data_IF_525570278111
#
_entry.id   IF_525570278111
#
_cell.length_a   1.000
_cell.length_b   1.000
_cell.length_c   1.000
_cell.angle_alpha   90.00
_cell.angle_beta   90.00
_cell.angle_gamma   90.00
#
_symmetry.space_group_name_H-M   'P 1'
#
loop_
_entity.id
_entity.type
_entity.pdbx_description
1 polymer ?
#
# COMPACT_ATOMS: atom_id res chain seq x y z
N UNK A 1 -17.09 -46.17 18.27
CA UNK A 1 -16.71 -46.19 19.46
C UNK A 1 -15.16 -46.91 19.29
N UNK A 2 -14.14 -46.46 19.55
CA UNK A 2 -13.00 -47.10 19.85
C UNK A 2 -12.09 -47.20 18.29
N UNK A 3 -10.94 -46.27 18.32
CA UNK A 3 -9.35 -46.66 18.27
C UNK A 3 -8.80 -47.64 17.77
N UNK A 4 -8.11 -47.73 17.17
CA UNK A 4 -6.11 -47.49 17.36
C UNK A 4 -5.24 -47.36 16.45
N UNK A 5 -4.77 -45.80 15.80
CA UNK A 5 -3.44 -45.70 16.06
C UNK A 5 -2.70 -47.05 15.43
N UNK A 6 -1.31 -47.00 14.81
CA UNK A 6 -0.21 -48.26 14.81
C UNK A 6 -0.79 -48.26 13.15
N UNK A 7 -0.16 -48.15 11.92
CA UNK A 7 1.44 -48.51 12.34
C UNK A 7 2.03 -48.00 10.77
N UNK A 8 3.00 -47.03 11.35
CA UNK A 8 3.84 -46.29 10.10
C UNK A 8 5.58 -46.50 10.46
N UNK A 9 5.90 -47.95 11.00
CA UNK A 9 6.79 -47.98 10.97
C UNK A 9 7.60 -49.56 10.66
N UNK A 10 7.49 -48.60 9.17
CA UNK A 10 8.97 -49.60 8.33
C UNK A 10 9.22 -48.01 7.20
N UNK A 11 10.18 -47.49 7.40
CA UNK A 11 11.38 -46.99 7.14
C UNK A 11 12.39 -46.41 7.51
N UNK A 12 13.31 -46.69 8.70
CA UNK A 12 14.62 -46.61 8.64
C UNK A 12 15.30 -47.72 8.75
N UNK A 13 16.34 -47.51 8.22
CA UNK A 13 17.22 -48.78 7.49
C UNK A 13 18.21 -48.01 6.44
N UNK A 14 18.34 -46.97 6.70
CA UNK A 14 20.31 -46.97 6.53
C UNK A 14 20.79 -45.34 7.18
N UNK A 15 21.11 -46.28 8.88
CA UNK A 15 21.47 -45.51 9.47
C UNK A 15 22.85 -44.89 9.19
N UNK A 16 22.91 -43.28 9.17
CA UNK A 16 24.17 -42.94 9.56
C UNK A 16 24.27 -41.72 10.92
N UNK A 17 24.51 -42.18 12.04
CA UNK A 17 24.88 -41.04 12.60
C UNK A 17 25.79 -40.06 12.47
N UNK A 18 26.06 -39.44 14.21
CA UNK A 18 27.58 -38.19 13.59
C UNK A 18 27.23 -37.10 13.13
N UNK A 19 26.32 -35.96 13.59
CA UNK A 19 27.35 -34.93 14.50
C UNK A 19 29.00 -34.90 13.76
N UNK A 20 28.87 -33.73 12.90
CA UNK A 20 30.29 -33.30 13.13
C UNK A 20 29.66 -31.85 11.94
N UNK A 21 29.91 -30.26 12.38
CA UNK A 21 29.95 -29.21 11.92
C UNK A 21 29.48 -28.24 12.33
N UNK A 22 30.49 -28.28 13.21
CA UNK A 22 30.89 -26.42 13.80
C UNK A 22 32.15 -26.37 12.88
N UNK A 23 32.17 -25.67 11.80
CA UNK A 23 33.08 -24.57 11.42
C UNK A 23 32.60 -23.73 10.33
N UNK A 24 32.97 -22.47 10.64
CA UNK A 24 32.28 -21.22 9.80
C UNK A 24 32.52 -21.07 8.30
N UNK A 25 31.87 -20.73 7.34
CA UNK A 25 32.12 -19.72 6.52
C UNK A 25 30.99 -18.94 6.17
N UNK A 26 30.84 -17.50 6.13
CA UNK A 26 29.53 -16.98 5.56
C UNK A 26 29.54 -17.00 4.16
N UNK A 27 28.68 -17.54 3.66
CA UNK A 27 27.69 -17.42 2.59
C UNK A 27 26.64 -17.10 2.12
N UNK A 28 25.88 -16.16 1.58
CA UNK A 28 24.13 -16.09 1.31
C UNK A 28 23.58 -17.02 0.45
N UNK A 29 23.33 -18.10 0.72
CA UNK A 29 22.77 -19.04 -0.01
C UNK A 29 21.30 -18.50 -0.43
N UNK A 30 21.42 -17.63 -1.40
CA UNK A 30 20.17 -16.92 -1.59
C UNK A 30 19.45 -17.95 -2.34
N UNK A 31 18.37 -18.38 -1.63
CA UNK A 31 17.08 -19.61 -1.83
C UNK A 31 16.80 -19.23 -2.86
N UNK A 32 16.83 -19.88 -3.84
CA UNK A 32 15.34 -20.10 -5.24
C UNK A 32 13.43 -20.54 -4.77
N UNK A 33 13.47 -20.23 -3.23
CA UNK A 33 11.99 -20.16 -3.41
C UNK A 33 11.23 -19.42 -3.73
N UNK A 34 10.74 -19.65 -4.89
CA UNK A 34 9.02 -19.12 -5.00
C UNK A 34 8.84 -18.19 -5.06
N UNK A 35 8.89 -17.46 -6.36
CA UNK A 35 7.76 -16.38 -6.84
C UNK A 35 6.67 -17.06 -6.89
N UNK A 36 6.05 -17.17 -5.57
CA UNK A 36 4.24 -17.15 -4.98
C UNK A 36 4.13 -16.27 -5.77
N UNK A 37 3.10 -17.01 -6.87
CA UNK A 37 1.91 -16.14 -7.67
C UNK A 37 1.64 -16.12 -6.35
N UNK A 38 0.85 -14.78 -5.85
CA UNK A 38 0.30 -14.17 -5.10
C UNK A 38 -1.11 -14.28 -6.22
N UNK A 39 -2.29 -15.02 -5.53
CA UNK A 39 -3.60 -15.17 -6.35
C UNK A 39 -4.21 -13.88 -6.82
N UNK A 40 -4.34 -13.75 -7.67
CA UNK A 40 -4.68 -12.09 -8.10
C UNK A 40 -6.76 -11.90 -7.58
N UNK A 41 -6.63 -12.61 -6.69
CA UNK A 41 -7.86 -12.40 -5.70
C UNK A 41 -8.19 -11.07 -4.65
N UNK A 42 -7.49 -10.36 -4.73
CA UNK A 42 -6.98 -8.56 -4.39
C UNK A 42 -7.28 -7.65 -5.54
N UNK A 43 -8.05 -7.95 -6.80
CA UNK A 43 -8.04 -7.61 -8.25
C UNK A 43 -9.39 -6.15 -7.18
N UNK A 44 -8.97 -5.17 -7.39
CA UNK A 44 -9.93 -3.90 -7.26
C UNK A 44 -10.89 -3.87 -8.13
N UNK A 45 -12.03 -4.00 -7.97
CA UNK A 45 -12.62 -3.47 -9.33
C UNK A 45 -12.31 -2.18 -10.21
N UNK A 46 -12.08 -1.20 -9.25
CA UNK A 46 -11.69 -0.30 -10.03
C UNK A 46 -10.36 -0.20 -10.70
N UNK A 47 -9.52 -1.39 -10.88
CA UNK A 47 -8.74 -1.09 -12.28
C UNK A 47 -9.05 -1.52 -13.34
N UNK A 48 -10.41 -2.02 -13.77
CA UNK A 48 -10.79 -2.05 -15.10
C UNK A 48 -11.75 -0.97 -15.34
N UNK A 49 -12.31 -0.23 -14.64
CA UNK A 49 -12.86 0.94 -14.28
C UNK A 49 -12.23 2.09 -15.26
N UNK A 50 -12.76 2.46 -16.60
CA UNK A 50 -12.11 3.42 -17.27
C UNK A 50 -12.00 4.38 -16.84
N UNK A 51 -10.81 5.44 -16.67
CA UNK A 51 -10.67 6.63 -16.57
C UNK A 51 -10.74 7.67 -17.37
N UNK A 52 -11.27 9.05 -16.66
CA UNK A 52 -11.31 10.27 -16.91
C UNK A 52 -10.50 10.57 -18.51
N UNK A 53 -10.64 11.15 -19.85
CA UNK A 53 -9.75 11.17 -20.66
C UNK A 53 -9.08 13.08 -19.84
N UNK A 54 -7.69 12.83 -20.04
CA UNK A 54 -6.93 14.29 -19.72
C UNK A 54 -7.75 15.23 -20.54
N UNK A 55 -7.70 16.67 -19.33
CA UNK A 55 -8.13 17.55 -20.64
C UNK A 55 -7.27 18.84 -20.87
N UNK A 56 -7.76 19.68 -21.90
CA UNK A 56 -6.71 20.40 -22.79
C UNK A 56 -5.63 20.47 -22.12
N UNK A 57 -5.70 21.32 -21.02
CA UNK A 57 -4.56 21.85 -20.01
C UNK A 57 -3.65 20.92 -19.42
N UNK A 58 -4.08 19.95 -19.34
CA UNK A 58 -3.14 18.56 -18.74
C UNK A 58 -2.46 18.29 -19.63
N UNK A 59 -2.92 17.79 -20.95
CA UNK A 59 -2.78 17.05 -22.29
C UNK A 59 -1.70 18.24 -22.43
N UNK A 60 -1.34 19.46 -22.85
CA UNK A 60 -0.63 20.42 -22.95
C UNK A 60 0.38 20.10 -22.32
N UNK A 61 0.18 20.59 -20.85
CA UNK A 61 0.89 20.53 -19.64
C UNK A 61 2.27 19.18 -19.63
N UNK A 62 1.36 17.75 -20.33
CA UNK A 62 1.71 16.59 -19.91
C UNK A 62 3.32 16.69 -21.32
N UNK A 63 3.03 16.98 -22.52
CA UNK A 63 3.60 17.97 -23.65
C UNK A 63 4.59 18.43 -22.84
N UNK A 64 4.58 19.91 -22.56
CA UNK A 64 5.51 20.30 -22.25
C UNK A 64 6.47 20.60 -20.88
N UNK A 65 6.12 19.57 -19.67
CA UNK A 65 6.49 19.33 -18.52
C UNK A 65 8.26 18.46 -19.29
N UNK A 66 8.21 17.44 -19.77
CA UNK A 66 9.78 17.26 -20.48
C UNK A 66 10.65 18.11 -21.37
N UNK A 67 9.88 18.46 -22.13
CA UNK A 67 11.09 19.73 -22.62
C UNK A 67 11.14 21.03 -22.21
N UNK A 68 10.82 21.48 -20.72
CA UNK A 68 11.34 22.27 -19.46
C UNK A 68 11.87 21.87 -18.96
N UNK A 69 11.60 20.48 -18.43
CA UNK A 69 12.54 19.63 -17.64
C UNK A 69 14.02 19.55 -18.15
N UNK A 70 14.15 19.39 -19.79
CA UNK A 70 15.39 18.88 -20.33
C UNK A 70 16.26 20.27 -20.46
N UNK A 71 15.17 21.23 -20.75
CA UNK A 71 16.10 22.74 -20.23
C UNK A 71 16.25 23.17 -18.93
N UNK A 72 15.81 22.60 -17.53
CA UNK A 72 15.97 23.06 -16.36
C UNK A 72 16.17 21.29 -15.96
N UNK A 73 16.98 20.42 -15.77
CA UNK A 73 17.11 19.23 -15.01
C UNK A 73 17.20 19.47 -13.73
N UNK A 74 17.62 20.60 -12.97
CA UNK A 74 17.91 20.74 -11.63
C UNK A 74 16.39 21.13 -11.10
N UNK A 75 15.54 21.95 -11.68
CA UNK A 75 14.32 22.83 -11.56
C UNK A 75 13.42 21.82 -10.65
N UNK A 76 12.55 22.25 -9.85
CA UNK A 76 11.16 21.39 -8.72
C UNK A 76 9.77 21.19 -9.97
N UNK A 77 9.86 20.33 -10.44
CA UNK A 77 8.54 20.06 -11.13
C UNK A 77 7.49 21.30 -11.03
N UNK A 78 7.25 21.41 -9.44
CA UNK A 78 6.26 23.01 -8.88
C UNK A 78 6.19 24.11 -9.91
N UNK A 79 7.82 24.67 -9.63
CA UNK A 79 8.45 25.78 -10.08
C UNK A 79 7.84 25.57 -12.05
N UNK A 80 8.32 24.63 -12.70
CA UNK A 80 7.89 23.86 -14.51
C UNK A 80 6.44 23.89 -14.53
N UNK A 81 5.89 23.66 -13.76
CA UNK A 81 4.39 23.78 -13.73
C UNK A 81 3.90 25.17 -13.62
N UNK A 82 4.21 25.73 -13.13
CA UNK A 82 3.60 27.23 -12.87
C UNK A 82 4.38 27.90 -14.28
N UNK A 83 5.50 27.58 -14.64
CA UNK A 83 5.81 28.45 -15.95
C UNK A 83 4.89 27.73 -17.52
N UNK A 84 4.39 26.35 -17.27
CA UNK A 84 3.67 26.01 -18.56
C UNK A 84 2.57 26.56 -17.92
N UNK A 85 1.77 26.93 -16.84
CA UNK A 85 0.56 27.35 -16.79
C UNK A 85 0.21 28.62 -17.26
N UNK A 86 1.27 29.33 -17.22
CA UNK A 86 1.65 30.96 -17.72
C UNK A 86 1.49 30.87 -19.19
N UNK A 87 2.31 30.20 -19.87
CA UNK A 87 2.00 30.01 -21.56
C UNK A 87 0.68 29.75 -21.67
N UNK A 88 0.49 28.60 -21.28
CA UNK A 88 -1.13 27.99 -21.58
C UNK A 88 -2.33 29.46 -21.39
N UNK A 89 -2.06 30.12 -20.79
CA UNK A 89 -2.65 31.61 -20.74
C UNK A 89 -2.55 32.11 -21.80
N UNK A 90 -1.33 32.60 -22.08
CA UNK A 90 -0.40 33.35 -23.16
C UNK A 90 -1.10 32.81 -24.34
N UNK A 91 -1.26 31.55 -25.01
CA UNK A 91 -1.29 30.36 -25.75
C UNK A 91 -2.38 31.26 -26.64
N UNK A 92 -2.54 31.42 -27.71
CA UNK A 92 -3.86 31.71 -28.64
C UNK A 92 -4.94 31.11 -28.63
N UNK A 93 -5.82 30.85 -28.78
CA UNK A 93 -7.05 30.39 -28.69
C UNK A 93 -7.48 29.27 -29.95
N UNK A 94 -6.79 29.48 -31.23
CA UNK A 94 -6.66 28.46 -32.04
C UNK A 94 -5.93 27.43 -31.90
N UNK A 95 -4.62 27.37 -31.18
CA UNK A 95 -3.53 26.28 -30.59
C UNK A 95 -4.43 25.68 -29.67
N UNK A 96 -4.81 26.41 -28.48
CA UNK A 96 -6.06 26.03 -27.49
C UNK A 96 -7.00 24.93 -27.82
N UNK A 97 -7.69 25.42 -29.07
CA UNK A 97 -8.70 24.61 -29.56
C UNK A 97 -8.39 23.21 -30.22
N UNK A 98 -6.99 22.97 -30.62
CA UNK A 98 -6.92 21.62 -30.97
C UNK A 98 -6.89 20.38 -30.11
N UNK A 99 -6.17 20.89 -28.44
CA UNK A 99 -6.12 20.57 -27.86
C UNK A 99 -7.81 20.43 -26.61
N UNK A 100 -8.94 21.05 -26.94
CA UNK A 100 -9.96 20.62 -26.99
C UNK A 100 -11.06 20.31 -27.67
N UNK A 101 -10.55 20.24 -29.14
CA UNK A 101 -10.81 18.90 -30.06
C UNK A 101 -10.78 17.78 -29.83
N UNK A 102 -9.24 17.43 -29.51
CA UNK A 102 -8.65 16.33 -29.15
C UNK A 102 -9.31 15.65 -27.61
N UNK A 103 -9.16 16.48 -26.85
CA UNK A 103 -10.44 15.94 -25.53
C UNK A 103 -11.91 15.86 -25.42
N UNK A 104 -12.81 16.29 -26.64
CA UNK A 104 -13.88 16.37 -26.93
C UNK A 104 -13.76 14.61 -27.70
N UNK A 105 -12.81 14.66 -28.63
CA UNK A 105 -12.74 13.37 -29.35
C UNK A 105 -12.70 12.10 -28.23
N UNK A 106 -11.98 12.47 -27.12
CA UNK A 106 -11.37 11.39 -26.16
C UNK A 106 -12.70 11.06 -25.23
N UNK A 107 -13.14 12.18 -25.20
CA UNK A 107 -14.49 12.54 -23.98
C UNK A 107 -15.60 11.59 -24.44
N UNK A 108 -15.85 11.36 -25.89
CA UNK A 108 -16.63 10.81 -26.61
C UNK A 108 -16.56 9.00 -26.36
N UNK A 109 -15.53 8.64 -27.05
CA UNK A 109 -14.22 7.78 -26.49
C UNK A 109 -14.55 6.65 -25.74
N UNK A 110 -14.73 7.83 -24.33
CA UNK A 110 -14.85 7.45 -22.76
C UNK A 110 -16.54 7.02 -22.11
N UNK A 111 -16.97 7.85 -23.05
CA UNK A 111 -18.33 8.08 -22.92
C UNK A 111 -18.94 6.52 -23.40
N UNK A 112 -18.50 6.07 -24.37
CA UNK A 112 -19.04 4.71 -25.26
C UNK A 112 -18.39 3.49 -24.30
N UNK A 113 -16.96 3.78 -24.04
CA UNK A 113 -16.52 2.48 -23.01
C UNK A 113 -17.39 2.39 -21.69
N UNK A 114 -18.25 3.39 -21.16
CA UNK A 114 -18.34 4.02 -19.66
C UNK A 114 -19.54 2.70 -20.08
N UNK A 115 -20.59 3.33 -21.15
CA UNK A 115 -21.82 2.24 -21.20
C UNK A 115 -21.82 1.52 -21.37
N UNK A 116 -20.77 1.18 -22.37
CA UNK A 116 -20.61 -0.64 -22.31
C UNK A 116 -20.41 -1.27 -21.54
N UNK A 117 -19.40 -0.76 -20.12
CA UNK A 117 -19.07 -1.71 -19.15
C UNK A 117 -20.08 -1.73 -18.04
N UNK A 118 -21.30 -0.36 -17.96
CA UNK A 118 -21.99 0.05 -17.02
C UNK A 118 -23.47 -1.36 -17.82
N UNK A 119 -23.59 -1.77 -19.00
CA UNK A 119 -24.43 -2.96 -19.68
C UNK A 119 -23.92 -3.95 -18.97
N UNK A 120 -22.59 -4.37 -19.15
CA UNK A 120 -21.97 -5.50 -18.90
C UNK A 120 -22.07 -6.01 -17.00
N UNK A 121 -22.00 -5.03 -16.51
CA UNK A 121 -22.11 -4.87 -14.81
C UNK A 121 -23.42 -5.30 -14.51
N UNK A 122 -23.14 -6.65 -13.31
CA UNK A 122 -24.09 -6.98 -12.33
C UNK A 122 -24.54 -6.46 -11.46
N UNK A 123 -25.72 -6.21 -10.84
CA UNK A 123 -26.03 -5.14 -9.70
C UNK A 123 -25.04 -5.29 -8.53
N UNK A 124 -24.81 -7.13 -8.46
CA UNK A 124 -23.54 -6.93 -7.25
C UNK A 124 -22.19 -6.22 -7.28
N UNK A 125 -22.12 -6.40 -8.80
CA UNK A 125 -20.48 -5.43 -9.07
C UNK A 125 -21.09 -3.85 -8.79
N UNK A 126 -21.68 -3.48 -9.47
CA UNK A 126 -21.92 -2.13 -8.89
C UNK A 126 -22.15 -1.64 -7.20
N UNK A 127 -22.79 -1.98 -7.01
CA UNK A 127 -22.78 -1.69 -5.19
C UNK A 127 -21.33 -1.67 -4.97
N UNK A 128 -20.41 -2.80 -4.92
CA UNK A 128 -19.48 -3.36 -4.72
C UNK A 128 -18.67 -2.14 -4.93
N UNK A 129 -18.41 -1.70 -6.20
CA UNK A 129 -17.59 -0.60 -7.05
C UNK A 129 -17.93 0.82 -6.61
N UNK A 130 -19.42 0.71 -6.40
CA UNK A 130 -19.58 2.41 -5.43
C UNK A 130 -19.05 2.35 -4.16
N UNK A 131 -19.55 1.08 -3.40
CA UNK A 131 -18.79 1.50 -1.95
C UNK A 131 -16.91 1.26 -1.84
N UNK A 132 -16.56 0.56 -2.93
CA UNK A 132 -15.06 1.14 -3.04
C UNK A 132 -14.35 2.79 -3.44
N UNK A 133 -15.40 3.07 -4.30
CA UNK A 133 -15.10 4.33 -4.31
C UNK A 133 -15.47 5.14 -3.17
N UNK A 134 -16.72 5.04 -2.40
CA UNK A 134 -16.68 5.63 -1.40
C UNK A 134 -15.75 5.27 -0.31
N UNK A 135 -15.59 4.47 -0.17
CA UNK A 135 -14.34 4.40 1.20
C UNK A 135 -12.86 4.87 0.52
N UNK A 136 -12.70 5.12 -0.73
CA UNK A 136 -11.55 5.63 -0.87
C UNK A 136 -11.36 6.95 -1.22
N UNK A 137 -12.92 7.95 -1.63
CA UNK A 137 -13.03 9.03 -0.89
C UNK A 137 -13.02 9.52 0.47
N UNK A 138 -13.86 8.36 1.30
CA UNK A 138 -13.53 8.94 3.07
C UNK A 138 -12.27 8.36 2.92
N UNK A 139 -11.45 7.43 3.34
CA UNK A 139 -9.88 7.52 3.57
C UNK A 139 -9.25 8.83 3.43
N UNK A 140 -9.19 9.29 1.96
CA UNK A 140 -8.70 10.84 0.86
C UNK A 140 -9.30 11.83 2.62
N UNK A 141 -10.37 11.97 2.14
CA UNK A 141 -10.88 13.01 3.30
C UNK A 141 -10.40 13.11 4.76
N UNK A 142 -9.93 11.52 5.30
CA UNK A 142 -9.72 11.47 6.87
C UNK A 142 -8.48 11.64 6.64
N UNK A 143 -7.63 11.63 5.59
CA UNK A 143 -6.13 12.10 5.67
C UNK A 143 -5.60 13.31 5.61
N UNK A 144 -6.80 13.78 4.38
CA UNK A 144 -6.49 15.66 4.46
C UNK A 144 -6.81 16.10 6.04
N UNK A 145 -7.56 15.71 6.44
CA UNK A 145 -8.08 16.27 7.62
C UNK A 145 -7.19 15.79 8.92
N UNK A 146 -6.36 14.78 8.81
CA UNK A 146 -4.88 13.96 9.89
C UNK A 146 -4.11 15.20 9.52
N UNK A 147 -4.17 15.38 8.28
CA UNK A 147 -2.65 16.90 8.17
C UNK A 147 -2.80 18.01 8.40
N UNK A 148 -4.09 18.12 7.67
CA UNK A 148 -4.27 19.82 8.44
C UNK A 148 -4.18 19.72 9.80
N UNK A 149 -4.56 18.98 10.39
CA UNK A 149 -4.71 19.06 12.01
C UNK A 149 -2.98 18.93 12.85
N UNK A 150 -2.37 17.99 11.85
CA UNK A 150 -0.79 18.20 12.05
C UNK A 150 -0.35 19.26 12.02
N UNK A 151 -0.72 19.96 10.94
CA UNK A 151 -0.18 21.82 10.44
C UNK A 151 -0.48 22.65 11.65
N UNK A 152 -1.94 22.44 12.02
CA UNK A 152 -2.69 23.57 13.02
C UNK A 152 -1.96 23.11 14.36
N UNK A 153 -0.88 22.47 14.78
CA UNK A 153 0.03 21.57 15.88
C UNK A 153 -1.01 20.79 16.51
N UNK A 154 -2.04 20.44 16.51
CA UNK A 154 -3.14 19.44 17.26
C UNK A 154 -2.27 18.78 18.24
N UNK A 155 -2.12 18.75 19.21
CA UNK A 155 -1.72 18.11 20.43
C UNK A 155 -1.91 16.02 20.23
N UNK A 156 -0.85 15.19 20.20
CA UNK A 156 -0.96 14.09 20.23
C UNK A 156 -1.83 13.44 21.72
N UNK A 157 -2.41 12.42 21.28
CA UNK A 157 -2.84 11.96 22.70
C UNK A 157 -2.24 11.43 23.32
N UNK A 158 -2.47 11.12 24.75
CA UNK A 158 -1.50 10.78 25.64
C UNK A 158 -1.67 9.59 25.34
N UNK A 159 -0.25 9.10 25.81
CA UNK A 159 0.22 7.49 25.36
C UNK A 159 -0.63 6.65 26.82
N UNK A 160 -1.25 5.57 26.15
CA UNK A 160 -1.49 4.69 27.36
C UNK A 160 -0.64 3.90 27.97
N UNK A 161 -1.19 3.30 29.12
CA UNK A 161 -0.36 2.64 29.93
C UNK A 161 0.80 1.12 28.74
N UNK A 162 0.00 0.95 27.84
CA UNK A 162 0.35 -0.56 26.68
C UNK A 162 0.86 0.45 25.96
N UNK A 163 1.35 1.80 25.87
CA UNK A 163 1.73 2.01 24.53
C UNK A 163 3.29 2.67 24.80
N UNK A 164 3.55 3.11 26.28
CA UNK A 164 4.35 3.39 27.08
C UNK A 164 5.46 1.87 27.66
N UNK A 165 4.73 0.83 27.71
CA UNK A 165 5.27 -0.16 28.35
C UNK A 165 5.98 -0.70 26.53
N UNK A 166 5.01 -0.79 25.36
CA UNK A 166 5.89 -0.85 23.88
C UNK A 166 6.96 -0.29 23.54
N UNK A 167 6.81 1.02 24.12
CA UNK A 167 7.75 1.99 23.66
C UNK A 167 9.21 1.69 24.58
N UNK A 168 9.30 1.22 25.80
CA UNK A 168 10.10 0.62 26.72
C UNK A 168 10.90 -0.49 26.06
N UNK A 169 10.30 -1.87 25.86
CA UNK A 169 10.06 -2.80 25.32
C UNK A 169 10.56 -3.08 24.12
N UNK A 170 10.07 -1.75 23.03
CA UNK A 170 10.67 -2.22 21.61
C UNK A 170 12.06 -1.30 21.93
N UNK A 171 12.98 -0.99 22.45
CA UNK A 171 14.52 -0.83 22.38
C UNK A 171 15.20 -1.55 23.32
N UNK A 172 15.15 -2.59 23.51
CA UNK A 172 15.14 -3.84 24.31
C UNK A 172 15.25 -5.18 23.06
N UNK A 173 14.32 -5.36 22.31
CA UNK A 173 14.47 -6.81 21.67
C UNK A 173 15.42 -6.23 20.02
N UNK A 174 17.05 -7.00 20.42
CA UNK A 174 17.72 -6.74 19.27
C UNK A 174 17.62 -7.34 18.16
N UNK A 175 16.65 -8.12 17.63
CA UNK A 175 16.29 -9.27 16.82
C UNK A 175 15.24 -8.79 15.90
N UNK A 176 15.23 -8.73 14.77
CA UNK A 176 14.18 -8.46 13.35
C UNK A 176 12.69 -8.29 13.99
N UNK A 177 12.25 -7.58 13.18
CA UNK A 177 10.55 -6.43 13.35
C UNK A 177 9.73 -7.15 13.49
N UNK A 178 9.65 -8.68 12.52
CA UNK A 178 8.11 -9.41 12.62
C UNK A 178 8.85 -10.16 13.69
N UNK A 179 9.39 -10.77 14.53
CA UNK A 179 9.21 -11.42 15.98
C UNK A 179 8.98 -10.80 17.35
N UNK A 180 9.45 -9.27 16.89
CA UNK A 180 9.06 -8.40 17.89
C UNK A 180 7.77 -8.13 18.20
N UNK A 181 6.74 -7.84 17.51
CA UNK A 181 5.54 -7.78 17.62
C UNK A 181 4.76 -8.68 18.48
N UNK A 182 5.25 -9.90 18.11
CA UNK A 182 4.77 -11.17 18.89
C UNK A 182 5.07 -11.47 20.57
N UNK A 183 6.47 -11.17 20.60
CA UNK A 183 6.87 -11.41 21.94
C UNK A 183 6.27 -10.16 22.77
N UNK A 184 6.04 -9.02 22.54
CA UNK A 184 5.32 -8.26 23.54
C UNK A 184 4.14 -8.05 23.68
N UNK A 185 3.30 -9.31 22.44
CA UNK A 185 1.75 -9.66 22.88
C UNK A 185 1.72 -10.58 23.69
N UNK A 186 2.59 -11.43 23.89
CA UNK A 186 3.15 -12.82 25.00
C UNK A 186 3.32 -12.31 26.33
N UNK A 187 4.16 -11.25 26.16
CA UNK A 187 4.55 -10.73 28.10
C UNK A 187 3.52 -9.88 28.36
N UNK A 188 2.76 -9.46 27.72
CA UNK A 188 1.36 -8.33 28.90
C UNK A 188 0.26 -9.47 29.62
N UNK A 189 0.15 -10.64 29.20
CA UNK A 189 -0.81 -11.44 29.91
C UNK A 189 0.06 -12.21 31.73
N UNK A 190 1.34 -12.05 31.08
CA UNK A 190 2.73 -12.48 32.11
C UNK A 190 2.46 -11.86 33.22
N UNK A 191 2.67 -10.15 33.03
CA UNK A 191 2.95 -9.39 34.03
C UNK A 191 1.67 -8.63 34.83
N UNK A 192 0.16 -9.01 34.31
CA UNK A 192 -0.69 -8.96 34.93
C UNK A 192 -1.05 -9.73 36.14
N UNK A 193 -0.58 -11.06 35.68
CA UNK A 193 -0.47 -12.30 36.50
C UNK A 193 0.77 -12.71 37.62
N UNK A 194 1.68 -11.58 37.16
CA UNK A 194 2.81 -11.66 38.90
C UNK A 194 2.23 -10.60 39.46
N UNK A 195 1.83 -9.38 38.59
CA UNK A 195 1.39 -8.03 40.04
C UNK A 195 0.01 -8.71 41.27
N UNK A 196 -0.38 -9.77 40.75
CA UNK A 196 -1.65 -10.08 41.71
C UNK A 196 -0.89 -10.85 42.38
N UNK A 197 0.37 -11.74 42.50
CA UNK A 197 0.74 -12.27 43.51
C UNK A 197 1.44 -11.84 44.73
N UNK A 198 1.84 -10.12 44.48
CA UNK A 198 2.60 -9.48 45.06
C UNK A 198 2.04 -8.46 46.06
N UNK A 199 0.66 -8.45 45.48
CA UNK A 199 -0.21 -7.72 46.69
C UNK A 199 -1.13 -8.46 48.14
N UNK A 200 -0.62 -9.63 48.20
CA UNK A 200 -0.74 -10.25 49.28
C UNK A 200 0.07 -10.91 49.99
N UNK A 201 0.96 -9.79 50.44
CA UNK A 201 1.74 -10.18 51.41
C UNK A 201 2.08 -8.57 52.43
#
# INVERSE_FOLDING_TARGET
MALLRGVWGVLNALGKSGADLCAGCGSRLRSPFSFAYVPKWFSSSLSGYPKKPMTSYVRFSKEQLPIFKAQNPDAKNSELIKKIAKLWRELPDSEKKIYEDAYRADWQVYKEEINRIQEQLTPSQMVSLEKEIMQKRLKKKALIKKRELTMLGKPKRPRSAYNIFIAERFQEARDGTSQRLQIVSCTIPLIICHGKAESYK
#
